data_IF_787446501702
#
_entry.id   IF_787446501702
#
_cell.length_a   1.000
_cell.length_b   1.000
_cell.length_c   1.000
_cell.angle_alpha   90.00
_cell.angle_beta   90.00
_cell.angle_gamma   90.00
#
_symmetry.space_group_name_H-M   'P 1'
#
loop_
_entity.id
_entity.type
_entity.pdbx_description
1 polymer ?
#
# COMPACT_ATOMS: atom_id res chain seq x y z
N UNK A 1 -26.54 -7.16 46.01
CA UNK A 1 -26.67 -6.48 44.16
C UNK A 1 -25.78 -5.68 44.34
N UNK A 2 -24.27 -5.35 44.55
CA UNK A 2 -23.70 -4.06 44.47
C UNK A 2 -22.39 -4.31 44.03
N UNK A 3 -21.82 -5.18 44.59
CA UNK A 3 -20.07 -6.23 44.69
C UNK A 3 -20.20 -6.40 43.44
N UNK A 4 -20.97 -7.11 42.31
CA UNK A 4 -21.32 -8.09 41.45
C UNK A 4 -20.66 -7.07 39.87
N UNK A 5 -21.21 -5.57 40.26
CA UNK A 5 -20.61 -5.09 39.12
C UNK A 5 -19.33 -3.90 39.07
N UNK A 6 -18.90 -3.77 40.50
CA UNK A 6 -17.47 -3.89 40.28
C UNK A 6 -16.59 -4.70 39.97
N UNK A 7 -16.69 -6.12 39.97
CA UNK A 7 -15.42 -6.78 39.47
C UNK A 7 -15.65 -7.20 37.96
N UNK A 8 -17.30 -6.57 37.43
CA UNK A 8 -16.93 -6.65 35.98
C UNK A 8 -16.47 -5.41 35.18
N UNK A 9 -16.43 -4.47 36.27
CA UNK A 9 -15.68 -2.88 35.64
C UNK A 9 -14.05 -3.10 35.84
N UNK A 10 -13.90 -4.00 36.83
CA UNK A 10 -12.02 -4.56 36.34
C UNK A 10 -11.88 -5.17 35.89
N UNK A 11 -12.29 -6.31 35.51
CA UNK A 11 -12.20 -7.91 34.95
C UNK A 11 -12.08 -7.22 33.51
N UNK A 12 -13.13 -6.69 32.81
CA UNK A 12 -13.22 -5.92 31.59
C UNK A 12 -11.87 -5.55 30.85
N UNK A 13 -11.46 -4.19 31.20
CA UNK A 13 -10.45 -3.45 31.23
C UNK A 13 -9.11 -4.39 31.51
N UNK A 14 -9.05 -5.40 32.50
CA UNK A 14 -7.69 -6.51 32.60
C UNK A 14 -7.65 -7.11 31.83
N UNK A 15 -9.00 -8.18 31.33
CA UNK A 15 -8.97 -8.43 29.77
C UNK A 15 -8.46 -8.27 28.51
N UNK A 16 -9.16 -6.63 28.83
CA UNK A 16 -8.37 -5.76 27.23
C UNK A 16 -7.07 -5.91 27.10
N UNK A 17 -6.26 -5.84 28.66
CA UNK A 17 -5.16 -5.15 28.55
C UNK A 17 -4.13 -6.31 28.51
N UNK A 18 -5.03 -7.58 28.68
CA UNK A 18 -4.23 -8.84 28.47
C UNK A 18 -4.20 -9.48 26.71
N UNK A 19 -5.31 -8.58 26.30
CA UNK A 19 -5.88 -9.15 24.75
C UNK A 19 -4.36 -8.50 23.85
N UNK A 20 -4.50 -7.27 24.37
CA UNK A 20 -3.49 -6.37 23.79
C UNK A 20 -2.22 -6.55 24.04
N UNK A 21 -1.89 -6.80 25.15
CA UNK A 21 -0.57 -7.41 25.28
C UNK A 21 -0.02 -8.73 24.75
N UNK A 22 -1.31 -9.70 24.27
CA UNK A 22 -1.09 -11.24 23.51
C UNK A 22 -1.04 -10.67 22.02
N UNK A 23 -1.44 -9.53 21.47
CA UNK A 23 -1.55 -9.12 19.93
C UNK A 23 -0.12 -8.99 19.35
N UNK A 24 0.56 -8.70 20.34
CA UNK A 24 2.04 -8.30 20.10
C UNK A 24 3.06 -9.79 20.00
N UNK A 25 2.03 -10.73 20.23
CA UNK A 25 3.26 -12.01 20.11
C UNK A 25 2.52 -12.83 18.90
N UNK A 26 1.86 -12.34 17.37
CA UNK A 26 1.94 -12.45 16.84
C UNK A 26 2.42 -11.82 15.65
N UNK A 27 3.50 -12.72 15.42
CA UNK A 27 4.53 -12.50 14.15
C UNK A 27 4.49 -10.92 13.18
N UNK A 28 4.78 -9.84 13.90
CA UNK A 28 4.36 -8.94 13.26
C UNK A 28 5.44 -9.04 11.80
N UNK A 29 6.48 -9.38 11.81
CA UNK A 29 7.60 -9.76 10.76
C UNK A 29 7.21 -10.01 9.68
N UNK A 30 6.48 -10.94 9.79
CA UNK A 30 5.95 -11.67 8.22
C UNK A 30 4.69 -10.93 7.70
N UNK A 31 3.92 -10.09 8.41
CA UNK A 31 3.03 -8.74 7.51
C UNK A 31 3.48 -8.04 7.43
N UNK A 32 4.45 -7.34 8.12
CA UNK A 32 5.75 -6.38 7.78
C UNK A 32 6.41 -6.54 6.42
N UNK A 33 6.94 -8.03 6.28
CA UNK A 33 7.70 -8.32 5.45
C UNK A 33 6.55 -8.36 4.15
N UNK A 34 5.59 -8.75 4.44
CA UNK A 34 5.00 -8.91 2.79
C UNK A 34 4.24 -7.69 2.73
N UNK A 35 3.79 -6.80 3.83
CA UNK A 35 3.57 -5.52 3.61
C UNK A 35 4.69 -5.20 2.55
N UNK A 36 6.09 -4.77 2.96
CA UNK A 36 7.29 -4.32 2.54
C UNK A 36 7.50 -5.59 0.74
N UNK A 37 7.22 -6.28 1.00
CA UNK A 37 7.74 -7.20 -0.70
C UNK A 37 6.44 -6.57 -1.57
N UNK A 38 4.93 -5.97 -0.83
CA UNK A 38 4.14 -5.55 -2.35
C UNK A 38 4.36 -4.05 -2.19
N UNK A 39 5.23 -3.31 -1.40
CA UNK A 39 5.51 -1.83 -1.32
C UNK A 39 6.86 -2.06 -2.42
N UNK A 40 7.62 -3.11 -2.59
CA UNK A 40 8.76 -2.74 -3.45
C UNK A 40 8.42 -3.19 -4.43
N UNK A 41 7.48 -4.20 -4.65
CA UNK A 41 6.94 -4.61 -6.22
C UNK A 41 5.88 -3.55 -7.22
N UNK A 42 5.55 -2.82 -6.20
CA UNK A 42 4.83 -1.09 -6.47
C UNK A 42 6.39 -0.35 -6.77
N UNK A 43 7.00 -0.46 -6.07
CA UNK A 43 7.92 0.69 -6.25
C UNK A 43 8.92 0.48 -7.69
N UNK A 44 9.31 -1.09 -8.00
CA UNK A 44 9.75 -1.06 -8.96
C UNK A 44 9.29 -1.20 -10.52
N UNK A 45 7.49 -1.52 -10.22
CA UNK A 45 6.45 -1.18 -11.34
C UNK A 45 6.55 0.84 -11.16
N UNK A 46 7.26 1.21 -10.53
CA UNK A 46 7.07 2.67 -10.66
C UNK A 46 8.64 3.88 -11.00
N UNK A 47 9.44 2.61 -11.32
CA UNK A 47 11.14 3.22 -11.39
C UNK A 47 10.81 3.51 -13.10
N UNK A 48 11.10 4.71 -13.50
CA UNK A 48 10.77 5.21 -14.55
C UNK A 48 11.85 4.46 -15.09
N UNK A 49 11.75 3.88 -16.53
CA UNK A 49 13.01 3.75 -17.43
C UNK A 49 13.70 4.89 -18.25
N UNK A 50 15.23 3.88 -18.30
CA UNK A 50 16.02 5.40 -18.37
C UNK A 50 15.82 5.87 -19.63
N UNK A 51 15.03 7.20 -20.14
CA UNK A 51 14.78 7.67 -21.08
C UNK A 51 13.09 7.86 -21.52
N UNK A 52 12.43 7.11 -20.91
CA UNK A 52 10.99 7.13 -21.01
C UNK A 52 10.55 8.87 -20.73
N UNK A 53 9.55 8.71 -21.01
CA UNK A 53 8.81 10.36 -21.48
C UNK A 53 7.51 10.52 -20.55
N UNK A 54 7.80 11.38 -19.62
CA UNK A 54 6.84 11.41 -18.78
C UNK A 54 5.29 12.51 -19.25
N UNK A 55 4.16 12.51 -18.56
CA UNK A 55 3.23 13.27 -19.38
C UNK A 55 3.36 14.76 -19.91
N UNK A 56 2.67 14.16 -20.83
CA UNK A 56 2.79 15.21 -22.14
C UNK A 56 3.83 15.24 -22.98
N UNK A 57 5.17 14.46 -22.41
CA UNK A 57 5.77 14.01 -23.49
C UNK A 57 6.11 13.50 -24.90
N UNK A 58 6.39 13.80 -25.99
CA UNK A 58 6.17 13.25 -27.46
C UNK A 58 6.65 11.76 -27.22
N UNK A 59 5.74 10.77 -27.92
CA UNK A 59 6.24 9.33 -28.01
C UNK A 59 6.11 8.92 -29.64
N UNK A 60 6.35 8.12 -29.84
CA UNK A 60 6.33 7.32 -31.07
C UNK A 60 5.38 5.50 -30.51
N UNK A 61 5.63 5.51 -29.62
CA UNK A 61 4.87 3.85 -29.18
C UNK A 61 4.77 4.04 -27.79
N UNK A 62 3.84 3.30 -26.76
CA UNK A 62 3.52 3.12 -25.74
C UNK A 62 4.28 2.86 -24.93
N UNK A 63 5.62 2.40 -24.98
CA UNK A 63 6.80 2.17 -24.17
C UNK A 63 7.64 3.03 -24.33
N UNK A 64 7.41 4.38 -25.16
CA UNK A 64 8.10 5.69 -24.69
C UNK A 64 8.14 5.96 -23.63
N UNK A 65 6.87 5.83 -23.42
CA UNK A 65 6.29 6.49 -22.05
C UNK A 65 6.99 5.62 -20.78
N UNK A 66 6.56 6.90 -19.54
CA UNK A 66 7.08 5.97 -18.36
C UNK A 66 5.70 5.44 -17.39
N UNK A 67 5.69 4.28 -16.90
CA UNK A 67 5.39 3.65 -16.00
C UNK A 67 3.45 4.35 -15.76
N UNK A 68 2.55 3.85 -16.08
CA UNK A 68 1.52 4.17 -16.03
C UNK A 68 0.98 5.24 -16.96
N UNK A 69 1.77 5.21 -18.15
CA UNK A 69 1.70 6.23 -19.32
C UNK A 69 1.26 5.28 -20.19
N UNK A 70 0.47 5.77 -21.15
CA UNK A 70 0.75 5.16 -22.52
C UNK A 70 0.45 6.60 -23.66
N UNK A 71 0.94 5.86 -24.75
CA UNK A 71 1.30 6.99 -25.94
C UNK A 71 -0.28 6.85 -26.48
N UNK A 72 -0.73 8.39 -26.32
CA UNK A 72 -2.25 9.17 -27.33
C UNK A 72 -2.10 9.55 -28.67
N UNK A 73 -2.14 8.60 -29.05
CA UNK A 73 -2.05 8.79 -30.82
C UNK A 73 -2.32 9.80 -31.51
N UNK A 74 -4.14 10.38 -30.79
CA UNK A 74 -4.26 11.59 -31.54
C UNK A 74 -3.46 12.55 -31.77
N UNK A 75 -2.55 12.66 -30.38
CA UNK A 75 -1.78 14.06 -30.70
C UNK A 75 0.04 13.57 -29.99
N UNK A 76 0.47 11.88 -30.26
CA UNK A 76 1.48 11.74 -29.97
C UNK A 76 2.12 11.97 -28.97
N UNK A 77 1.41 12.11 -27.86
CA UNK A 77 1.96 12.46 -26.36
C UNK A 77 1.56 11.32 -25.49
N UNK A 78 2.39 10.60 -24.32
CA UNK A 78 2.25 10.01 -23.15
C UNK A 78 0.95 10.81 -22.16
N UNK A 79 0.12 10.09 -21.82
CA UNK A 79 -1.32 10.35 -21.00
C UNK A 79 -0.92 9.33 -20.37
N UNK A 80 -1.78 9.19 -19.14
CA UNK A 80 -2.31 8.57 -17.84
C UNK A 80 -3.26 7.38 -18.88
N UNK A 81 -2.73 5.91 -18.35
CA UNK A 81 -3.20 4.68 -19.09
C UNK A 81 -4.72 4.50 -18.55
N UNK A 82 -5.06 5.06 -17.37
CA UNK A 82 -5.66 4.89 -16.49
C UNK A 82 -5.74 3.77 -15.67
N UNK A 83 -4.65 3.00 -15.63
CA UNK A 83 -4.10 2.28 -14.04
C UNK A 83 -3.97 3.42 -12.94
N UNK A 84 -4.27 2.39 -11.91
CA UNK A 84 -4.36 3.04 -11.06
C UNK A 84 -3.14 2.54 -9.93
#
# INVERSE_FOLDING_TARGET
>A
MKTSMLAVFVALPLAFVLTAATEERAHPNELVNSLVELVKLDAERGVDKEGCKYMFGSCGKSDDCCPKLACKRTFNYCAWDGSV
#
